data_IF_407588990292
#
_entry.id   IF_407588990292
#
_cell.length_a   1.000
_cell.length_b   1.000
_cell.length_c   1.000
_cell.angle_alpha   90.00
_cell.angle_beta   90.00
_cell.angle_gamma   90.00
#
_symmetry.space_group_name_H-M   'P 1'
#
loop_
_entity.id
_entity.type
_entity.pdbx_description
1 polymer ?
#
# COMPACT_ATOMS: atom_id res chain seq x y z
N UNK A 1 43.20 41.16 0.84
CA UNK A 1 44.11 40.21 0.76
C UNK A 1 43.61 39.28 1.62
N UNK A 2 44.16 39.23 2.73
CA UNK A 2 44.02 37.90 3.59
C UNK A 2 43.18 37.30 4.21
N UNK A 3 41.89 37.49 3.26
CA UNK A 3 40.91 36.51 3.10
C UNK A 3 41.07 35.44 2.22
N UNK A 4 41.66 35.64 1.43
CA UNK A 4 42.16 34.42 0.07
C UNK A 4 43.00 33.36 0.99
N UNK A 5 43.47 33.85 1.51
CA UNK A 5 45.15 32.89 2.35
C UNK A 5 44.03 31.99 3.17
N UNK A 6 42.75 32.12 3.84
CA UNK A 6 41.92 31.50 4.51
C UNK A 6 40.87 30.43 3.74
N UNK A 7 40.86 30.60 2.19
CA UNK A 7 39.45 30.00 2.15
C UNK A 7 39.54 28.57 2.11
N UNK A 8 40.82 27.96 1.62
CA UNK A 8 41.21 26.97 1.69
C UNK A 8 40.96 26.33 2.31
N UNK A 9 41.65 26.56 3.65
CA UNK A 9 41.71 25.75 5.25
C UNK A 9 39.71 25.94 5.60
N UNK A 10 38.73 27.36 5.17
CA UNK A 10 37.73 27.06 5.87
C UNK A 10 36.70 25.84 4.66
N UNK A 11 36.88 25.87 3.64
CA UNK A 11 36.56 24.86 2.75
C UNK A 11 36.96 23.24 3.31
N UNK A 12 38.29 23.14 3.59
CA UNK A 12 38.73 21.60 4.20
C UNK A 12 38.23 21.51 5.26
N UNK A 13 37.99 22.29 6.36
CA UNK A 13 36.77 22.45 7.61
C UNK A 13 35.74 21.66 7.37
N UNK A 14 35.01 22.70 6.16
CA UNK A 14 33.81 22.35 5.63
C UNK A 14 33.51 21.10 5.17
N UNK A 15 34.14 20.73 4.53
CA UNK A 15 34.25 19.46 3.88
C UNK A 15 34.24 18.39 4.80
N UNK A 16 35.29 18.36 5.84
CA UNK A 16 35.27 17.43 6.82
C UNK A 16 34.26 17.54 7.68
N UNK A 17 33.57 18.83 8.50
CA UNK A 17 32.00 18.67 8.83
C UNK A 17 31.08 18.09 8.04
N UNK A 18 31.03 18.42 7.11
CA UNK A 18 29.73 17.66 5.96
C UNK A 18 29.76 16.23 6.41
N UNK A 19 31.48 15.76 6.09
CA UNK A 19 31.36 14.14 5.61
C UNK A 19 30.63 13.86 7.30
N UNK A 20 31.40 14.08 8.71
CA UNK A 20 31.41 13.83 9.74
C UNK A 20 29.41 14.01 10.16
N UNK A 21 29.03 15.09 9.92
CA UNK A 21 28.12 14.95 9.74
C UNK A 21 26.94 14.05 9.05
N UNK A 22 27.22 13.59 8.26
CA UNK A 22 26.80 12.50 7.18
C UNK A 22 26.70 11.16 7.84
N UNK A 23 27.97 11.25 8.24
CA UNK A 23 27.81 9.94 8.96
C UNK A 23 27.59 9.64 10.43
N UNK A 24 27.05 10.66 11.25
CA UNK A 24 26.66 10.80 11.97
C UNK A 24 25.00 10.77 11.86
N UNK A 25 24.38 11.24 10.64
CA UNK A 25 23.18 10.82 10.52
C UNK A 25 22.64 9.15 9.61
N UNK A 26 23.97 8.70 8.93
CA UNK A 26 24.00 7.59 8.45
C UNK A 26 23.75 6.21 9.93
N UNK A 27 24.56 6.63 11.23
CA UNK A 27 24.39 5.78 12.29
C UNK A 27 23.42 6.39 13.05
N UNK A 28 22.66 7.95 13.19
CA UNK A 28 21.30 7.82 13.69
C UNK A 28 20.55 7.25 12.86
N UNK A 29 20.01 7.22 11.81
CA UNK A 29 19.12 6.45 10.88
C UNK A 29 19.01 5.01 10.70
N UNK A 30 20.10 4.34 11.44
CA UNK A 30 20.36 3.47 11.58
C UNK A 30 19.45 2.43 12.67
N UNK A 31 19.99 3.54 14.14
CA UNK A 31 19.20 3.06 14.97
C UNK A 31 18.14 3.71 15.56
N UNK A 32 17.84 4.61 15.03
CA UNK A 32 16.61 5.62 15.33
C UNK A 32 15.29 5.77 14.22
N UNK A 33 15.87 5.43 12.94
CA UNK A 33 15.38 5.90 11.72
C UNK A 33 13.47 4.80 11.95
N UNK A 34 12.97 5.16 11.61
CA UNK A 34 11.54 4.92 11.62
C UNK A 34 10.82 4.59 9.85
N UNK A 35 10.24 3.42 9.90
CA UNK A 35 9.52 2.95 8.63
C UNK A 35 7.97 3.73 8.55
N UNK A 36 7.76 4.23 7.83
CA UNK A 36 6.72 5.05 7.27
C UNK A 36 6.14 4.39 6.20
N UNK A 37 5.53 3.96 5.83
CA UNK A 37 4.47 3.23 3.82
C UNK A 37 4.30 4.44 3.63
N UNK A 38 3.46 6.02 3.77
CA UNK A 38 3.59 6.94 3.31
C UNK A 38 4.04 7.87 3.87
N UNK A 39 4.74 9.22 3.69
CA UNK A 39 5.34 10.29 3.97
C UNK A 39 4.45 11.23 5.31
N UNK A 40 4.59 10.65 6.61
CA UNK A 40 4.07 11.83 7.43
C UNK A 40 3.53 13.37 6.92
N UNK A 41 2.61 13.26 7.04
CA UNK A 41 1.56 14.41 7.08
C UNK A 41 1.58 15.40 6.10
N UNK A 42 2.08 14.64 4.81
CA UNK A 42 1.24 14.86 3.83
C UNK A 42 -0.23 14.46 3.20
N UNK A 43 -0.90 15.96 2.19
CA UNK A 43 -2.12 15.82 1.66
C UNK A 43 -1.63 16.04 0.36
N UNK A 44 -2.32 15.23 -0.61
CA UNK A 44 -2.77 15.24 -1.74
C UNK A 44 -4.32 15.41 -2.49
N UNK A 45 -4.10 16.39 -2.92
CA UNK A 45 -5.42 16.98 -3.71
C UNK A 45 -5.14 16.65 -4.74
N UNK A 46 -6.10 15.38 -5.77
CA UNK A 46 -6.16 15.25 -6.86
C UNK A 46 -7.06 15.32 -7.33
N UNK A 47 -7.14 16.16 -9.04
CA UNK A 47 -8.21 16.21 -9.89
C UNK A 47 -8.22 14.73 -10.69
N UNK A 48 -9.53 13.98 -10.38
CA UNK A 48 -9.68 12.68 -11.29
C UNK A 48 -10.06 13.36 -12.80
N UNK A 49 -9.71 12.32 -13.59
CA UNK A 49 -10.21 12.18 -14.89
C UNK A 49 -11.28 11.57 -15.34
N UNK A 50 -12.58 12.49 -15.55
CA UNK A 50 -13.36 12.57 -15.77
C UNK A 50 -13.95 11.42 -17.16
N UNK A 51 -13.18 11.67 -17.98
CA UNK A 51 -13.19 10.59 -18.89
C UNK A 51 -12.91 9.40 -18.35
N UNK A 52 -11.74 8.79 -17.79
CA UNK A 52 -11.49 7.54 -17.40
C UNK A 52 -12.85 7.24 -15.89
N UNK A 53 -13.40 8.20 -14.94
CA UNK A 53 -14.55 8.20 -13.92
C UNK A 53 -15.21 9.20 -14.04
N UNK A 54 -16.33 8.77 -15.01
CA UNK A 54 -17.46 9.69 -15.03
C UNK A 54 -17.88 9.97 -13.38
N UNK A 55 -18.40 8.71 -12.87
CA UNK A 55 -19.16 9.12 -11.96
C UNK A 55 -18.39 9.39 -10.61
N UNK A 56 -17.04 9.07 -10.47
CA UNK A 56 -16.53 9.42 -9.21
C UNK A 56 -15.99 10.98 -9.12
N UNK A 57 -15.92 11.77 -7.83
CA UNK A 57 -15.67 13.38 -7.60
C UNK A 57 -14.69 13.88 -8.39
N UNK A 58 -14.91 15.10 -9.02
CA UNK A 58 -13.88 15.66 -9.28
C UNK A 58 -12.34 15.89 -8.99
N UNK A 59 -12.47 16.03 -7.57
CA UNK A 59 -11.68 16.35 -6.59
C UNK A 59 -11.58 15.30 -5.36
N UNK A 60 -10.43 14.95 -5.38
CA UNK A 60 -10.28 13.81 -3.60
C UNK A 60 -8.89 14.14 -2.74
N UNK A 61 -9.32 14.53 -1.86
CA UNK A 61 -8.40 14.27 -0.91
C UNK A 61 -7.20 13.18 0.20
N UNK A 62 -6.78 13.14 -0.43
CA UNK A 62 -5.99 11.59 0.40
C UNK A 62 -5.23 12.32 1.10
N UNK A 63 -5.16 12.12 2.63
CA UNK A 63 -4.25 12.90 3.33
C UNK A 63 -3.62 11.90 4.29
N UNK A 64 -2.48 12.11 5.02
CA UNK A 64 -1.43 11.13 5.51
C UNK A 64 -1.25 11.91 7.18
N UNK A 65 -1.72 10.81 7.86
CA UNK A 65 -1.11 11.44 9.08
C UNK A 65 0.28 11.69 9.70
N UNK A 66 0.13 12.67 10.81
CA UNK A 66 1.34 12.20 11.47
C UNK A 66 2.18 10.85 12.03
N UNK A 67 1.70 10.01 11.89
CA UNK A 67 1.79 8.41 11.98
C UNK A 67 1.98 8.06 10.80
N UNK A 68 1.92 8.32 9.57
CA UNK A 68 2.22 7.87 8.39
C UNK A 68 1.33 6.60 7.43
N UNK A 69 0.18 6.67 8.56
CA UNK A 69 -1.19 6.45 8.19
C UNK A 69 -2.00 7.34 7.49
N UNK A 70 -2.87 7.06 5.76
CA UNK A 70 -4.34 7.25 5.45
C UNK A 70 -5.02 7.05 6.75
N UNK A 71 -5.70 8.10 7.36
CA UNK A 71 -6.48 8.80 8.11
C UNK A 71 -6.96 9.75 8.84
N UNK A 72 -7.46 9.77 10.05
CA UNK A 72 -7.84 11.36 10.97
C UNK A 72 -6.60 11.50 11.63
N UNK A 73 -6.27 12.69 12.30
CA UNK A 73 -5.32 13.45 12.88
C UNK A 73 -5.23 11.91 14.44
N UNK A 74 -4.21 11.59 14.42
CA UNK A 74 -3.92 10.17 15.89
C UNK A 74 -3.95 11.30 17.24
N UNK A 75 -4.96 10.87 18.25
CA UNK A 75 -5.18 11.01 19.58
C UNK A 75 -3.61 11.42 20.04
N UNK A 76 -3.64 12.51 21.12
CA UNK A 76 -2.78 12.53 21.91
C UNK A 76 -2.23 11.78 22.74
N UNK A 77 -3.48 10.81 23.18
CA UNK A 77 -2.77 9.68 24.17
C UNK A 77 -3.91 8.69 23.63
N UNK A 78 -3.11 7.40 23.47
CA UNK A 78 -4.35 6.17 23.53
C UNK A 78 -5.48 5.28 24.57
N UNK A 79 -5.20 6.14 25.78
CA UNK A 79 -6.07 6.22 26.99
C UNK A 79 -7.27 6.23 25.96
N UNK A 80 -7.91 5.05 26.25
CA UNK A 80 -9.63 5.58 26.18
C UNK A 80 -9.83 5.16 24.92
N UNK A 81 -9.27 5.07 23.65
CA UNK A 81 -9.15 4.86 22.38
C UNK A 81 -9.16 3.50 21.86
N UNK A 82 -9.78 2.51 21.33
CA UNK A 82 -10.14 1.44 20.30
C UNK A 82 -9.43 2.06 19.04
N UNK A 83 -8.49 0.92 18.66
CA UNK A 83 -6.63 1.50 17.97
C UNK A 83 -7.03 -0.06 16.24
N UNK A 84 -7.65 0.42 15.52
CA UNK A 84 -7.76 0.04 14.09
C UNK A 84 -6.82 0.34 12.85
N UNK A 85 -5.68 -0.92 12.87
CA UNK A 85 -4.94 -0.64 11.82
C UNK A 85 -5.42 -1.48 10.55
N UNK A 86 -5.49 -0.78 9.62
CA UNK A 86 -6.26 -1.65 8.19
C UNK A 86 -4.85 -1.53 7.20
N UNK A 87 -4.43 -2.70 6.94
CA UNK A 87 -3.63 -3.27 5.50
C UNK A 87 -3.60 -3.90 5.07
N UNK A 88 -3.65 -3.63 3.25
CA UNK A 88 -3.92 -4.09 2.06
C UNK A 88 -3.50 -3.85 1.10
N UNK A 89 -4.45 -4.20 -0.10
CA UNK A 89 -3.81 -3.50 -1.52
C UNK A 89 -4.51 -2.42 -1.69
N UNK A 90 -5.12 -2.29 -3.31
CA UNK A 90 -5.66 -0.88 -4.07
C UNK A 90 -6.88 -0.89 -3.16
N UNK A 91 -7.88 -2.08 -2.60
CA UNK A 91 -9.19 -1.89 -2.28
C UNK A 91 -9.07 -1.03 -0.94
N UNK A 92 -8.07 -1.62 -0.48
CA UNK A 92 -7.65 -1.12 1.13
C UNK A 92 -7.30 0.41 1.43
N UNK A 93 -6.22 0.73 0.40
CA UNK A 93 -6.30 1.86 0.07
C UNK A 93 -6.92 3.40 -0.51
N UNK A 94 -7.98 2.39 -0.93
CA UNK A 94 -9.54 3.22 -1.73
C UNK A 94 -8.66 4.86 -2.55
N UNK A 95 -7.58 4.69 -2.82
CA UNK A 95 -6.44 5.54 -3.80
C UNK A 95 -7.33 7.00 -4.46
N UNK A 96 -8.50 6.20 -5.32
CA UNK A 96 -9.43 7.23 -6.07
C UNK A 96 -10.83 8.15 -5.36
N UNK A 97 -10.69 7.79 -4.19
CA UNK A 97 -11.76 8.10 -3.49
C UNK A 97 -11.41 9.16 -2.20
N UNK A 98 -12.48 9.75 -2.20
CA UNK A 98 -12.27 10.98 -0.77
C UNK A 98 -11.44 10.78 0.44
N UNK A 99 -11.26 11.56 0.79
CA UNK A 99 -10.22 10.58 2.44
C UNK A 99 -11.91 10.27 3.27
N UNK A 100 -12.91 10.86 3.46
CA UNK A 100 -14.10 10.76 4.12
C UNK A 100 -14.62 9.49 3.50
N UNK A 101 -14.91 9.14 2.32
CA UNK A 101 -15.42 8.14 1.28
C UNK A 101 -14.78 6.60 1.43
N UNK A 102 -13.64 6.68 1.72
CA UNK A 102 -12.41 5.57 1.88
C UNK A 102 -13.23 4.63 3.03
N UNK A 103 -13.11 3.10 2.46
CA UNK A 103 -14.32 2.36 3.69
C UNK A 103 -13.02 2.08 5.13
N UNK A 104 -12.28 2.50 4.96
CA UNK A 104 -11.46 2.43 6.69
C UNK A 104 -12.24 3.42 7.39
N UNK A 105 -12.54 4.69 6.83
CA UNK A 105 -12.73 5.88 7.46
C UNK A 105 -14.39 5.95 7.61
N UNK A 106 -14.66 5.74 6.58
CA UNK A 106 -16.21 4.91 6.80
C UNK A 106 -16.53 3.90 7.96
N UNK A 107 -15.53 2.98 7.95
CA UNK A 107 -15.53 1.77 9.27
C UNK A 107 -15.23 2.86 11.14
N UNK A 108 -14.12 3.44 10.47
CA UNK A 108 -13.86 4.25 12.02
C UNK A 108 -15.77 5.56 12.41
N UNK A 109 -15.96 5.89 11.62
CA UNK A 109 -17.25 6.46 11.95
C UNK A 109 -18.34 5.70 12.13
N UNK A 110 -18.46 4.73 11.70
CA UNK A 110 -19.29 3.38 12.18
C UNK A 110 -19.25 3.11 13.36
N UNK A 111 -17.92 2.34 13.66
CA UNK A 111 -17.63 1.99 14.57
C UNK A 111 -17.24 3.24 16.54
N UNK A 112 -17.33 4.30 15.98
CA UNK A 112 -17.11 5.50 16.83
C UNK A 112 -18.58 5.60 17.61
N UNK A 113 -20.10 5.31 16.55
CA UNK A 113 -21.14 5.26 17.23
C UNK A 113 -21.06 4.45 18.14
N UNK A 114 -20.16 3.14 18.50
CA UNK A 114 -20.46 2.11 18.90
C UNK A 114 -19.08 2.22 20.30
N UNK A 115 -18.33 3.46 19.95
CA UNK A 115 -17.34 3.04 20.96
C UNK A 115 -17.08 2.46 22.32
N UNK A 116 -18.23 3.15 23.24
CA UNK A 116 -18.73 2.46 24.06
C UNK A 116 -18.98 0.92 24.53
N UNK A 117 -19.36 -0.20 23.56
CA UNK A 117 -19.15 -1.29 23.31
C UNK A 117 -18.25 -2.31 23.02
N UNK A 118 -17.17 -1.41 22.47
CA UNK A 118 -15.54 -1.89 22.65
C UNK A 118 -15.05 -1.10 23.54
N UNK A 119 -15.64 -1.16 24.75
CA UNK A 119 -14.66 -0.25 26.02
C UNK A 119 -13.97 0.74 25.58
N UNK A 120 -14.47 1.96 24.70
CA UNK A 120 -13.71 3.18 24.44
C UNK A 120 -14.93 4.31 24.32
N UNK A 121 -13.89 5.17 24.40
CA UNK A 121 -14.44 7.03 23.80
C UNK A 121 -14.33 7.39 22.78
N UNK A 122 -13.12 6.72 22.26
CA UNK A 122 -12.79 7.12 20.40
C UNK A 122 -12.37 5.98 19.79
N UNK A 123 -12.97 5.86 18.68
CA UNK A 123 -12.15 5.12 17.76
C UNK A 123 -11.19 6.00 16.91
N UNK A 124 -10.21 5.33 16.54
CA UNK A 124 -9.30 5.61 15.53
C UNK A 124 -9.08 3.91 14.88
N UNK A 125 -9.22 4.53 13.22
CA UNK A 125 -8.92 3.86 12.36
C UNK A 125 -7.84 4.52 11.22
N UNK A 126 -6.52 3.82 11.02
CA UNK A 126 -5.53 4.63 10.18
C UNK A 126 -5.26 3.31 9.04
N UNK A 127 -4.61 3.45 8.10
CA UNK A 127 -4.30 2.68 6.68
C UNK A 127 -3.06 2.91 6.08
N UNK A 128 -2.39 1.69 6.37
CA UNK A 128 -0.98 1.56 5.48
C UNK A 128 -0.86 1.14 4.04
N UNK A 129 -2.23 0.76 3.85
CA UNK A 129 -2.57 -0.17 2.50
C UNK A 129 -2.18 0.36 1.28
N UNK A 130 -1.31 0.05 0.26
CA UNK A 130 -0.97 0.66 -0.88
C UNK A 130 -1.24 -0.22 -1.80
N UNK A 131 -1.22 0.33 -3.04
CA UNK A 131 -1.92 -0.02 -4.57
C UNK A 131 -0.38 -1.07 -4.96
N UNK A 132 -0.66 -1.90 -5.47
CA UNK A 132 -0.32 -2.53 -6.35
C UNK A 132 0.93 -3.30 -5.94
N UNK A 133 0.50 -3.60 -4.46
CA UNK A 133 1.93 -4.43 -3.11
C UNK A 133 1.57 -5.55 -3.26
N UNK A 134 2.28 -6.50 -3.50
CA UNK A 134 1.80 -8.01 -2.96
C UNK A 134 1.80 -8.47 -1.52
N UNK A 135 1.44 -9.81 -1.29
CA UNK A 135 1.25 -9.81 0.42
C UNK A 135 2.71 -10.17 0.95
N UNK A 136 3.77 -10.22 0.03
CA UNK A 136 4.95 -10.05 0.60
C UNK A 136 5.03 -9.05 1.45
N UNK A 137 5.11 -7.82 0.12
CA UNK A 137 5.35 -6.09 0.63
C UNK A 137 4.69 -6.12 2.15
N UNK A 138 3.61 -6.13 2.13
CA UNK A 138 2.57 -6.23 3.21
C UNK A 138 2.78 -6.60 4.21
N UNK A 139 3.39 -7.93 4.78
CA UNK A 139 4.01 -8.71 5.44
C UNK A 139 5.25 -7.92 5.68
N UNK A 140 6.27 -7.38 5.05
CA UNK A 140 7.30 -6.48 5.39
C UNK A 140 6.91 -4.77 5.88
N UNK A 141 5.73 -4.45 5.26
CA UNK A 141 5.41 -3.47 6.03
C UNK A 141 4.93 -3.81 7.37
N UNK A 142 3.98 -4.39 7.78
CA UNK A 142 3.60 -5.33 8.87
C UNK A 142 5.25 -5.13 10.11
N UNK A 143 5.61 -5.87 9.60
CA UNK A 143 6.82 -6.29 10.41
C UNK A 143 7.56 -4.76 10.71
N UNK A 144 7.94 -4.29 10.13
CA UNK A 144 8.90 -3.42 10.36
C UNK A 144 8.04 -2.00 11.01
N UNK A 145 6.87 -1.85 10.95
CA UNK A 145 5.94 -0.63 11.28
C UNK A 145 5.17 -1.37 12.82
N UNK A 146 4.83 -2.37 12.74
CA UNK A 146 3.97 -2.59 13.99
C UNK A 146 4.67 -2.53 15.49
N UNK A 147 6.34 -2.85 15.49
CA UNK A 147 6.87 -2.46 16.38
C UNK A 147 6.85 -1.36 16.86
N UNK A 148 6.31 -0.02 16.23
CA UNK A 148 6.35 1.38 16.74
C UNK A 148 5.22 1.80 17.10
N UNK A 149 4.18 0.72 17.35
CA UNK A 149 2.65 0.92 17.80
C UNK A 149 2.61 0.57 19.28
N UNK A 150 1.89 1.27 20.06
CA UNK A 150 2.19 0.93 21.66
C UNK A 150 1.06 -0.15 21.83
N UNK A 151 0.22 0.06 21.08
CA UNK A 151 -0.79 -1.38 21.26
C UNK A 151 -1.99 -0.62 20.09
N UNK A 152 -2.03 -2.30 19.66
CA UNK A 152 -3.43 -2.10 18.63
C UNK A 152 -4.68 -3.43 19.30
N UNK A 153 -5.43 -2.90 19.15
CA UNK A 153 -7.22 -3.59 19.26
C UNK A 153 -7.14 -4.23 18.31
N UNK A 154 -7.31 -3.93 16.89
CA UNK A 154 -7.48 -5.04 16.08
C UNK A 154 -6.51 -4.60 14.54
N UNK A 155 -6.13 -5.17 13.65
CA UNK A 155 -5.44 -5.26 12.49
C UNK A 155 -6.59 -5.98 11.76
N UNK A 156 -6.99 -4.89 10.78
CA UNK A 156 -7.62 -5.51 9.31
C UNK A 156 -6.90 -5.70 8.06
N UNK A 157 -6.99 -7.12 7.75
CA UNK A 157 -5.94 -7.20 6.58
C UNK A 157 -6.89 -7.67 5.35
N UNK A 158 -6.79 -6.95 3.93
CA UNK A 158 -7.27 -7.42 2.74
C UNK A 158 -6.15 -7.57 2.04
N UNK A 159 -6.04 -8.86 1.07
CA UNK A 159 -5.13 -9.12 0.03
C UNK A 159 -5.33 -9.94 -0.98
N UNK A 160 -4.85 -10.13 -2.26
CA UNK A 160 -4.54 -11.48 -2.81
C UNK A 160 -4.89 -10.73 -4.37
N UNK A 161 -5.83 -9.51 -4.73
CA UNK A 161 -6.11 -9.37 -6.17
C UNK A 161 -4.72 -8.76 -6.33
N UNK A 162 -3.62 -7.84 -5.82
CA UNK A 162 -2.24 -7.64 -6.35
C UNK A 162 -0.95 -8.52 -6.65
N UNK A 163 -1.42 -9.94 -5.75
CA UNK A 163 -0.88 -11.04 -5.69
C UNK A 163 -0.91 -12.00 -7.09
N UNK A 164 -1.54 -11.45 -7.87
CA UNK A 164 -2.22 -12.24 -8.83
C UNK A 164 -2.00 -11.47 -10.01
N UNK A 165 -2.15 -10.31 -10.09
CA UNK A 165 -1.84 -8.95 -10.84
C UNK A 165 -0.36 -9.25 -11.29
N UNK A 166 0.25 -9.17 -9.94
CA UNK A 166 1.69 -8.83 -10.15
C UNK A 166 2.42 -10.43 -11.00
N UNK A 167 1.76 -11.51 -10.48
CA UNK A 167 2.61 -12.78 -11.16
C UNK A 167 1.76 -12.19 -12.60
N UNK A 168 0.61 -12.14 -13.07
CA UNK A 168 0.30 -12.21 -14.58
C UNK A 168 1.52 -11.42 -15.12
N UNK A 169 1.48 -10.15 -14.79
CA UNK A 169 2.52 -8.83 -15.29
C UNK A 169 3.70 -9.38 -15.24
N UNK A 170 4.60 -10.70 -14.38
CA UNK A 170 5.91 -10.74 -14.53
C UNK A 170 5.88 -12.26 -15.49
N UNK A 171 4.38 -12.38 -16.31
CA UNK A 171 4.45 -13.62 -17.35
C UNK A 171 4.75 -14.93 -16.54
N UNK A 172 3.84 -15.30 -15.61
CA UNK A 172 3.43 -16.36 -14.64
C UNK A 172 5.14 -16.91 -14.68
N UNK A 173 5.88 -16.53 -13.94
CA UNK A 173 7.05 -17.23 -13.43
C UNK A 173 6.68 -18.87 -12.68
N UNK A 174 7.67 -19.53 -13.24
CA UNK A 174 7.21 -20.55 -12.49
C UNK A 174 8.05 -20.67 -10.79
N UNK A 175 8.66 -20.14 -11.06
CA UNK A 175 9.59 -20.16 -9.52
C UNK A 175 9.20 -18.51 -9.00
N UNK A 176 8.70 -18.73 -7.54
CA UNK A 176 8.76 -17.23 -6.78
C UNK A 176 9.91 -17.26 -5.92
N UNK A 177 10.27 -16.38 -5.45
CA UNK A 177 11.79 -16.36 -4.49
C UNK A 177 11.16 -15.13 -3.74
N UNK A 178 11.40 -15.56 -2.27
CA UNK A 178 11.18 -14.44 -1.17
C UNK A 178 12.32 -13.48 -1.19
N UNK A 179 12.10 -12.11 -0.98
CA UNK A 179 13.08 -10.71 -0.95
C UNK A 179 13.36 -10.21 -2.00
N UNK A 180 12.76 -10.49 -3.22
CA UNK A 180 12.95 -9.85 -4.27
C UNK A 180 12.39 -8.29 -4.37
N UNK A 181 11.18 -8.27 -3.61
CA UNK A 181 10.61 -6.99 -3.47
C UNK A 181 11.35 -6.10 -2.25
N UNK A 182 12.35 -5.19 -2.78
CA UNK A 182 13.32 -3.89 -2.33
C UNK A 182 12.14 -3.25 -1.13
N UNK A 183 12.61 -2.81 0.13
CA UNK A 183 12.51 -2.24 1.33
C UNK A 183 11.53 -0.12 0.25
N UNK A 184 12.06 0.16 -0.53
CA UNK A 184 11.48 0.78 -1.07
C UNK A 184 10.06 0.92 -2.08
N UNK A 185 9.86 -0.42 -2.16
CA UNK A 185 8.44 -0.78 -2.43
C UNK A 185 7.24 -0.59 -1.23
N UNK A 186 8.05 -0.56 -0.65
CA UNK A 186 7.01 -1.00 0.50
C UNK A 186 7.06 0.46 1.34
N UNK A 187 8.01 1.21 1.72
CA UNK A 187 8.01 2.41 2.53
C UNK A 187 8.41 3.50 1.74
N UNK A 188 7.96 4.70 1.77
CA UNK A 188 8.20 6.43 1.08
C UNK A 188 9.52 6.60 2.23
N UNK A 189 9.34 6.18 3.32
CA UNK A 189 10.31 6.68 4.26
C UNK A 189 10.83 5.57 5.07
N UNK A 190 12.22 5.22 5.02
CA UNK A 190 13.18 4.14 5.93
C UNK A 190 14.19 4.50 6.30
N UNK A 191 14.75 3.93 7.57
CA UNK A 191 15.84 4.54 7.58
C UNK A 191 17.42 3.45 6.72
N UNK A 192 17.07 2.21 6.00
CA UNK A 192 18.08 1.85 5.39
C UNK A 192 18.02 2.18 4.00
N UNK A 193 19.70 1.94 3.73
CA UNK A 193 20.45 2.66 2.65
C UNK A 193 19.45 1.98 1.88
N UNK A 194 20.70 2.12 0.30
CA UNK A 194 21.63 2.45 0.12
C UNK A 194 22.00 4.11 0.60
N UNK A 195 23.04 4.82 1.10
CA UNK A 195 22.98 5.57 1.30
C UNK A 195 24.06 5.94 0.38
N UNK A 196 24.55 7.24 -0.28
CA UNK A 196 25.52 7.70 -1.56
C UNK A 196 26.09 8.53 -1.04
N UNK A 197 26.87 8.97 -1.67
CA UNK A 197 27.42 10.42 -1.66
C UNK A 197 26.81 11.43 -2.90
N UNK A 198 25.96 10.92 -3.23
CA UNK A 198 25.27 12.38 -4.09
C UNK A 198 23.97 12.40 -3.36
N UNK A 199 23.74 14.46 -3.85
CA UNK A 199 22.69 14.71 -2.99
C UNK A 199 21.53 14.52 -3.02
N UNK A 200 21.18 12.99 -3.87
CA UNK A 200 19.88 12.27 -3.85
C UNK A 200 19.86 11.50 -2.74
N UNK A 201 20.60 10.85 -2.52
CA UNK A 201 21.13 9.36 -1.35
C UNK A 201 22.02 9.64 -0.10
N UNK A 202 22.12 11.10 0.18
CA UNK A 202 22.44 11.66 1.35
C UNK A 202 21.37 10.82 2.72
N UNK A 203 21.83 10.73 3.69
CA UNK A 203 21.28 10.71 4.46
C UNK A 203 20.60 11.74 5.30
N UNK A 204 22.05 12.73 5.28
CA UNK A 204 21.15 14.42 5.99
C UNK A 204 19.76 14.78 4.98
N UNK A 205 19.71 14.67 3.49
CA UNK A 205 18.72 14.69 3.04
C UNK A 205 17.73 13.80 3.54
N UNK A 206 17.82 12.51 3.22
CA UNK A 206 16.68 12.17 4.07
C UNK A 206 16.09 12.83 5.66
N UNK A 207 16.98 12.96 6.62
CA UNK A 207 16.32 13.98 7.61
C UNK A 207 15.63 15.23 7.46
N UNK A 208 16.21 15.40 6.48
CA UNK A 208 15.76 17.31 6.00
C UNK A 208 14.58 16.94 5.22
N UNK A 209 14.05 15.84 4.78
CA UNK A 209 13.33 15.95 3.50
C UNK A 209 11.53 14.94 4.44
N UNK A 210 12.19 14.49 5.72
CA UNK A 210 11.51 14.04 6.80
C UNK A 210 10.76 14.70 7.57
N UNK A 211 11.82 15.82 8.28
CA UNK A 211 11.43 17.39 8.41
C UNK A 211 10.24 17.99 8.15
N UNK A 212 10.62 17.90 6.82
CA UNK A 212 10.20 19.03 5.59
C UNK A 212 8.72 19.02 5.68
N UNK A 213 8.15 17.35 5.21
CA UNK A 213 7.17 16.79 4.82
C UNK A 213 6.53 17.18 6.59
N UNK A 214 6.97 16.44 7.68
CA UNK A 214 5.94 16.11 8.88
C UNK A 214 5.69 17.83 9.61
N UNK A 215 7.07 19.12 9.41
CA UNK A 215 6.59 19.91 10.14
C UNK A 215 5.92 21.30 8.77
N UNK A 216 5.83 21.07 8.13
CA UNK A 216 5.72 21.92 6.38
C UNK A 216 4.63 21.62 6.23
N UNK A 217 4.15 20.40 6.20
CA UNK A 217 2.33 19.61 6.03
C UNK A 217 2.20 20.03 4.66
N UNK A 218 3.10 19.47 3.62
CA UNK A 218 3.17 20.09 1.94
C UNK A 218 1.72 19.07 1.51
N UNK A 219 0.69 20.32 1.23
CA UNK A 219 -0.26 19.85 -0.04
C UNK A 219 0.29 19.57 -1.32
N UNK A 220 0.19 18.56 -1.74
CA UNK A 220 0.63 18.32 -3.25
C UNK A 220 -0.54 18.03 -4.15
N UNK A 221 -0.48 18.44 -5.48
CA UNK A 221 -1.69 18.77 -6.01
C UNK A 221 -1.11 17.47 -7.42
N UNK A 222 -2.56 17.08 -7.67
CA UNK A 222 -1.94 15.88 -8.73
C UNK A 222 -2.99 16.05 -9.42
N UNK A 223 -2.80 16.84 -11.12
CA UNK A 223 -4.00 16.23 -12.43
C UNK A 223 -3.99 15.33 -12.64
N UNK A 224 -5.31 14.97 -13.37
CA UNK A 224 -5.52 13.21 -14.12
C UNK A 224 -5.12 12.57 -13.26
N UNK A 225 -5.65 11.92 -11.92
CA UNK A 225 -5.73 11.00 -11.69
C UNK A 225 -6.92 9.86 -11.91
N UNK A 226 -6.23 8.82 -11.87
CA UNK A 226 -6.88 8.03 -12.95
C UNK A 226 -6.29 7.61 -14.68
N UNK A 227 -6.04 8.80 -15.18
CA UNK A 227 -5.77 8.62 -16.67
C UNK A 227 -4.69 7.61 -17.49
N UNK A 228 -4.19 7.11 -16.50
CA UNK A 228 -3.13 6.06 -16.69
C UNK A 228 -4.00 4.73 -16.97
N UNK A 229 -5.51 4.51 -16.47
CA UNK A 229 -6.04 3.35 -16.09
C UNK A 229 -6.99 3.56 -17.45
N UNK A 230 -7.44 4.59 -17.76
CA UNK A 230 -8.01 5.31 -19.39
C UNK A 230 -7.13 4.50 -20.32
N UNK A 231 -5.71 4.93 -20.21
CA UNK A 231 -4.47 4.28 -21.13
C UNK A 231 -4.54 3.06 -21.25
N UNK A 232 -4.90 2.46 -20.08
CA UNK A 232 -4.56 0.94 -20.22
C UNK A 232 -6.05 0.20 -20.88
N UNK A 233 -7.02 0.11 -20.28
CA UNK A 233 -8.53 -0.15 -21.05
C UNK A 233 -8.31 0.49 -22.44
N UNK A 234 -7.27 1.59 -23.35
CA UNK A 234 -7.42 1.28 -24.91
C UNK A 234 -6.37 0.49 -24.79
N UNK A 235 -5.22 0.10 -24.31
CA UNK A 235 -4.38 -0.41 -24.60
C UNK A 235 -5.23 -2.22 -24.40
N UNK A 236 -5.71 -2.72 -23.67
CA UNK A 236 -6.47 -4.03 -23.70
C UNK A 236 -7.37 -3.83 -24.50
N UNK A 237 -8.03 -3.12 -24.85
CA UNK A 237 -9.19 -2.99 -26.10
C UNK A 237 -8.69 -3.37 -27.56
N UNK A 238 -7.32 -3.09 -27.01
CA UNK A 238 -6.76 -3.17 -28.67
C UNK A 238 -5.46 -4.78 -28.39
N UNK A 239 -6.12 -5.14 -27.55
CA UNK A 239 -5.31 -6.56 -27.26
C UNK A 239 -4.98 -6.96 -28.38
N UNK A 240 -3.95 -8.06 -29.26
CA UNK A 240 -3.88 -8.92 -30.32
C UNK A 240 -4.29 -10.21 -29.78
N UNK A 241 -4.45 -10.62 -28.72
CA UNK A 241 -4.55 -12.24 -27.46
C UNK A 241 -4.87 -11.71 -26.40
N UNK A 242 -5.79 -12.96 -26.23
CA UNK A 242 -6.71 -12.86 -24.64
C UNK A 242 -6.65 -14.48 -24.25
N UNK A 243 -5.71 -14.48 -23.91
CA UNK A 243 -5.67 -15.70 -23.14
C UNK A 243 -6.24 -16.72 -22.30
N UNK A 244 -6.85 -17.80 -22.71
CA UNK A 244 -8.18 -18.39 -22.00
C UNK A 244 -7.55 -18.91 -20.84
N UNK A 245 -6.29 -19.79 -20.79
CA UNK A 245 -5.42 -20.61 -19.61
C UNK A 245 -3.76 -19.79 -19.29
N UNK A 246 -3.46 -20.08 -18.16
CA UNK A 246 -1.94 -19.67 -17.77
C UNK A 246 -1.74 -21.05 -17.49
N UNK A 247 -0.31 -20.97 -16.75
CA UNK A 247 0.79 -22.11 -16.83
C UNK A 247 0.24 -22.92 -15.17
N UNK A 248 0.79 -23.63 -14.85
CA UNK A 248 -0.02 -24.46 -13.45
C UNK A 248 0.37 -23.35 -12.28
N UNK A 249 -0.27 -22.76 -11.90
CA UNK A 249 -0.39 -21.29 -10.97
C UNK A 249 0.24 -22.24 -9.30
N UNK A 250 0.41 -23.13 -9.10
CA UNK A 250 0.64 -23.88 -8.04
C UNK A 250 1.78 -23.36 -7.22
N UNK A 251 2.68 -22.77 -7.91
CA UNK A 251 3.79 -21.81 -7.46
C UNK A 251 3.78 -20.79 -7.08
N UNK A 252 2.35 -19.92 -7.58
CA UNK A 252 1.89 -19.09 -6.97
C UNK A 252 1.09 -18.84 -5.45
N UNK A 253 0.38 -19.49 -5.94
CA UNK A 253 -0.36 -20.19 -4.50
C UNK A 253 0.21 -20.15 -3.20
N UNK A 254 0.88 -21.37 -3.68
CA UNK A 254 1.74 -21.92 -2.08
C UNK A 254 3.15 -20.76 -1.93
N UNK A 255 3.42 -19.49 -2.97
CA UNK A 255 3.99 -18.68 -2.72
C UNK A 255 3.08 -17.58 -1.54
N UNK A 256 1.68 -17.57 -2.59
CA UNK A 256 1.06 -16.19 -1.48
C UNK A 256 0.33 -16.80 0.03
N UNK A 257 0.50 -18.19 -0.01
CA UNK A 257 -0.38 -18.88 1.28
C UNK A 257 0.88 -18.77 2.21
N UNK A 258 2.27 -18.78 1.95
CA UNK A 258 3.88 -18.84 2.85
C UNK A 258 3.38 -17.12 3.03
N UNK A 259 3.82 -16.07 2.54
CA UNK A 259 3.55 -14.62 2.60
C UNK A 259 2.47 -14.48 3.65
N UNK A 260 1.52 -15.05 3.02
CA UNK A 260 -0.24 -14.48 4.19
C UNK A 260 -0.36 -15.26 5.33
N UNK A 261 0.73 -16.26 5.41
CA UNK A 261 0.48 -17.02 7.26
C UNK A 261 1.60 -16.02 7.94
N UNK A 262 3.04 -15.84 7.18
CA UNK A 262 3.53 -15.14 7.44
C UNK A 262 2.97 -13.26 8.31
N UNK A 263 2.49 -12.88 6.87
CA UNK A 263 1.47 -12.06 7.36
C UNK A 263 1.00 -11.87 8.32
N UNK A 264 -0.06 -12.54 8.56
CA UNK A 264 -1.04 -13.54 9.73
C UNK A 264 -0.51 -13.44 11.19
N UNK A 265 0.90 -13.95 11.37
CA UNK A 265 1.76 -14.21 12.37
C UNK A 265 1.71 -12.92 12.81
N UNK A 266 2.69 -12.26 11.94
CA UNK A 266 3.49 -10.39 12.57
C UNK A 266 2.35 -9.97 13.18
N UNK A 267 1.05 -9.89 12.43
CA UNK A 267 -0.31 -9.32 12.82
C UNK A 267 -0.76 -9.77 14.41
N UNK A 268 -0.41 -10.71 14.64
CA UNK A 268 -0.60 -11.59 16.05
C UNK A 268 -0.19 -11.74 16.99
N UNK A 269 0.92 -10.83 16.31
CA UNK A 269 1.66 -10.91 17.43
C UNK A 269 2.16 -9.38 18.43
N UNK A 270 0.92 -8.92 17.50
CA UNK A 270 1.46 -7.10 17.99
C UNK A 270 -0.54 -6.37 18.26
N UNK A 271 -1.15 -7.44 17.59
CA UNK A 271 -2.84 -6.63 18.11
C UNK A 271 -3.21 -7.52 18.71
N UNK A 272 -4.72 -7.69 19.49
CA UNK A 272 -5.42 -8.05 20.08
C UNK A 272 -6.35 -9.33 19.63
N UNK A 273 -6.64 -8.64 18.35
CA UNK A 273 -7.59 -9.61 17.34
C UNK A 273 -6.73 -9.28 16.16
N UNK A 274 -6.96 -9.96 15.02
CA UNK A 274 -6.69 -9.75 13.61
C UNK A 274 -7.91 -10.28 12.84
N UNK A 275 -8.21 -9.53 12.04
CA UNK A 275 -9.39 -9.88 11.27
C UNK A 275 -9.14 -10.19 9.96
N UNK A 276 -9.58 -10.86 8.91
CA UNK A 276 -8.90 -11.01 7.56
C UNK A 276 -10.45 -10.96 7.05
N UNK A 277 -10.66 -9.65 5.82
CA UNK A 277 -11.57 -9.70 5.26
C UNK A 277 -10.82 -9.91 3.88
N UNK A 278 -11.82 -11.34 3.32
CA UNK A 278 -11.45 -11.87 2.29
C UNK A 278 -11.58 -11.10 1.13
N UNK A 279 -10.60 -10.71 0.35
CA UNK A 279 -10.40 -9.94 -0.95
C UNK A 279 -12.03 -10.03 -1.76
N UNK A 280 -12.78 -9.11 -1.75
CA UNK A 280 -14.14 -8.76 -2.48
C UNK A 280 -13.66 -9.12 -4.16
N UNK A 281 -14.13 -9.98 -4.78
CA UNK A 281 -14.08 -10.51 -6.00
C UNK A 281 -15.35 -10.98 -6.85
N UNK A 282 -15.73 -10.31 -7.99
CA UNK A 282 -16.93 -10.11 -8.62
C UNK A 282 -16.44 -11.22 -9.67
N UNK A 283 -16.89 -12.10 -9.86
CA UNK A 283 -16.93 -13.71 -11.01
C UNK A 283 -18.22 -13.44 -11.45
N UNK A 284 -18.29 -12.94 -12.65
CA UNK A 284 -19.40 -13.05 -13.90
C UNK A 284 -18.87 -12.79 -14.93
N UNK A 285 -19.78 -13.64 -15.94
CA UNK A 285 -19.96 -13.46 -17.26
C UNK A 285 -19.91 -11.42 -17.99
N UNK A 286 -19.05 -11.24 -17.79
CA UNK A 286 -19.07 -9.67 -18.56
C UNK A 286 -19.49 -9.34 -19.86
N UNK A 287 -20.80 -8.12 -19.80
CA UNK A 287 -21.02 -8.08 -21.16
C UNK A 287 -19.72 -7.18 -22.35
N UNK A 288 -19.30 -7.01 -23.06
CA UNK A 288 -18.37 -6.40 -24.11
C UNK A 288 -18.62 -5.24 -23.56
N UNK A 289 -19.44 -4.46 -22.96
CA UNK A 289 -19.35 -2.65 -22.76
C UNK A 289 -18.76 -2.99 -20.92
N UNK A 290 -18.76 -3.58 -20.58
CA UNK A 290 -18.19 -3.85 -18.99
C UNK A 290 -16.46 -4.66 -19.67
N UNK A 291 -16.46 -5.63 -20.36
CA UNK A 291 -15.23 -6.01 -20.86
C UNK A 291 -14.28 -4.38 -21.53
N UNK A 292 -14.71 -3.71 -22.02
CA UNK A 292 -14.34 -2.32 -22.75
C UNK A 292 -13.49 -1.54 -21.62
N UNK A 293 -14.27 -1.85 -20.14
CA UNK A 293 -13.94 -1.06 -18.95
C UNK A 293 -12.90 -2.03 -18.10
N UNK A 294 -12.45 -3.20 -18.83
CA UNK A 294 -11.33 -3.67 -18.08
C UNK A 294 -10.01 -3.19 -18.71
N UNK A 295 -9.25 -2.95 -17.81
CA UNK A 295 -7.84 -2.55 -17.87
C UNK A 295 -6.49 -3.22 -17.52
N UNK A 296 -6.85 -4.45 -16.44
CA UNK A 296 -5.85 -4.95 -16.39
C UNK A 296 -5.12 -6.25 -16.82
N UNK A 297 -4.79 -7.12 -16.33
CA UNK A 297 -4.27 -8.43 -16.65
C UNK A 297 -4.19 -8.91 -17.87
N UNK A 298 -2.77 -7.99 -17.92
CA UNK A 298 -1.75 -8.49 -18.88
C UNK A 298 -1.02 -9.05 -18.49
N UNK A 299 -0.11 -9.50 -19.75
CA UNK A 299 1.04 -10.44 -19.58
C UNK A 299 2.20 -9.32 -19.58
N UNK A 300 2.45 -8.86 -18.65
CA UNK A 300 3.09 -7.59 -18.65
C UNK A 300 2.72 -6.32 -18.17
N UNK A 301 3.79 -5.41 -18.02
CA UNK A 301 3.32 -4.00 -17.39
C UNK A 301 3.13 -3.35 -18.23
N UNK A 302 1.60 -2.71 -18.10
CA UNK A 302 0.76 -1.87 -19.22
C UNK A 302 1.34 0.01 -18.29
N UNK A 303 2.06 -0.12 -17.61
CA UNK A 303 2.29 1.20 -16.87
C UNK A 303 3.97 1.98 -17.53
N UNK A 304 4.77 0.59 -18.13
CA UNK A 304 6.28 0.80 -18.11
C UNK A 304 6.61 0.51 -19.74
N UNK A 305 5.32 -0.47 -20.21
CA UNK A 305 5.59 -0.77 -21.51
C UNK A 305 4.69 -1.59 -22.54
N UNK A 306 3.85 -1.30 -23.53
CA UNK A 306 2.91 -1.97 -24.48
C UNK A 306 2.94 -3.35 -24.28
N UNK A 307 1.23 -3.51 -23.75
CA UNK A 307 1.00 -4.99 -23.44
C UNK A 307 0.35 -4.95 -24.36
N UNK A 308 0.09 -6.53 -25.06
CA UNK A 308 -0.74 -6.66 -26.36
C UNK A 308 -1.26 -8.12 -26.12
N UNK A 309 -1.21 -8.94 -25.10
CA UNK A 309 -1.51 -10.03 -24.67
C UNK A 309 -1.73 -9.84 -23.69
N UNK A 310 -3.32 -10.37 -23.22
CA UNK A 310 -3.99 -10.34 -21.68
C UNK A 310 -4.72 -11.44 -21.48
N UNK A 311 -5.02 -11.85 -20.10
CA UNK A 311 -5.80 -12.70 -19.97
C UNK A 311 -7.18 -12.85 -19.29
N UNK A 312 -8.14 -13.34 -20.09
CA UNK A 312 -9.74 -13.62 -19.65
C UNK A 312 -9.60 -13.75 -18.50
N UNK A 313 -10.84 -13.12 -17.73
CA UNK A 313 -11.29 -12.77 -16.80
C UNK A 313 -11.81 -13.63 -15.81
N UNK A 314 -12.28 -15.15 -16.16
CA UNK A 314 -12.22 -16.26 -15.77
C UNK A 314 -11.01 -16.93 -15.32
N UNK A 315 -10.02 -16.91 -15.92
CA UNK A 315 -9.00 -17.58 -15.79
C UNK A 315 -8.57 -16.81 -14.54
N UNK A 316 -9.05 -14.89 -13.85
CA UNK A 316 -8.16 -14.20 -13.00
C UNK A 316 -9.32 -14.74 -11.77
N UNK A 317 -10.89 -15.14 -11.85
CA UNK A 317 -11.68 -15.75 -11.05
C UNK A 317 -11.16 -17.11 -10.71
N UNK A 318 -10.41 -17.93 -11.44
CA UNK A 318 -9.69 -19.10 -11.01
C UNK A 318 -8.86 -19.01 -9.99
N UNK A 319 -7.84 -18.01 -10.08
CA UNK A 319 -6.72 -17.68 -9.80
C UNK A 319 -7.21 -16.65 -7.86
N UNK A 320 -8.00 -16.26 -7.91
CA UNK A 320 -8.96 -15.85 -7.20
C UNK A 320 -9.40 -16.64 -6.11
N UNK A 321 -9.99 -17.60 -6.49
CA UNK A 321 -11.00 -18.56 -5.89
C UNK A 321 -9.61 -19.49 -5.25
N UNK A 322 -8.61 -19.67 -5.75
CA UNK A 322 -7.39 -20.34 -5.07
C UNK A 322 -6.76 -19.53 -4.02
N UNK A 323 -6.62 -18.39 -3.93
CA UNK A 323 -6.05 -17.85 -3.00
C UNK A 323 -6.90 -17.32 -1.78
N UNK A 324 -7.97 -17.24 -1.91
CA UNK A 324 -9.32 -17.44 -1.08
C UNK A 324 -9.01 -18.27 -0.18
N UNK A 325 -8.88 -20.25 -1.06
CA UNK A 325 -9.25 -21.05 -0.62
C UNK A 325 -7.81 -21.07 0.73
N UNK A 326 -6.41 -20.86 0.22
CA UNK A 326 -5.59 -20.30 1.26
C UNK A 326 -5.57 -19.40 2.52
N UNK A 327 -6.23 -18.30 2.05
CA UNK A 327 -6.69 -17.58 3.47
C UNK A 327 -7.49 -18.35 4.46
N UNK A 328 -8.73 -19.02 4.21
CA UNK A 328 -9.41 -19.96 4.64
C UNK A 328 -9.10 -20.58 5.45
N UNK A 329 -7.84 -21.51 4.66
CA UNK A 329 -7.42 -22.47 5.39
C UNK A 329 -6.33 -21.94 6.42
N UNK A 330 -5.54 -21.00 6.14
CA UNK A 330 -4.29 -20.35 6.92
C UNK A 330 -5.16 -20.12 8.42
N UNK A 331 -6.17 -18.97 7.94
CA UNK A 331 -7.51 -18.40 9.32
C UNK A 331 -7.70 -19.64 10.05
N UNK A 332 -8.20 -20.38 9.22
CA UNK A 332 -8.61 -22.12 10.35
C UNK A 332 -7.15 -22.19 11.11
N UNK A 333 -6.18 -22.77 10.56
CA UNK A 333 -4.97 -23.23 11.47
C UNK A 333 -4.44 -21.91 12.25
N UNK A 334 -4.35 -20.28 12.06
CA UNK A 334 -3.89 -20.19 13.01
C UNK A 334 -4.79 -19.16 13.59
N UNK A 335 -6.29 -19.91 13.95
CA UNK A 335 -7.57 -19.51 14.33
C UNK A 335 -7.67 -17.97 14.46
N UNK A 336 -7.32 -17.29 13.00
CA UNK A 336 -7.90 -15.56 13.15
C UNK A 336 -9.15 -15.67 12.46
N UNK A 337 -9.53 -14.66 13.05
CA UNK A 337 -11.52 -14.21 12.57
C UNK A 337 -11.25 -13.63 10.42
N UNK A 338 -11.94 -14.70 10.02
CA UNK A 338 -12.13 -14.33 8.70
C UNK A 338 -13.73 -13.26 8.15
N UNK A 339 -13.76 -12.77 6.99
CA UNK A 339 -14.95 -12.08 6.75
C UNK A 339 -15.47 -12.45 5.36
N UNK A 340 -16.23 -12.95 4.55
CA UNK A 340 -16.74 -12.71 3.47
C UNK A 340 -17.87 -11.71 3.17
N UNK A 341 -17.35 -10.69 2.34
CA UNK A 341 -18.00 -9.31 2.16
C UNK A 341 -19.10 -9.61 1.00
N UNK A 342 -18.95 -10.58 0.28
CA UNK A 342 -19.47 -11.42 -0.93
C UNK A 342 -20.97 -11.03 -0.89
N UNK A 343 -21.72 -12.07 0.16
CA UNK A 343 -22.71 -12.04 0.23
C UNK A 343 -23.74 -10.81 0.57
N UNK A 344 -22.64 -10.10 1.20
CA UNK A 344 -22.97 -8.86 1.81
C UNK A 344 -23.15 -7.11 0.82
N UNK A 345 -22.15 -7.73 -0.11
CA UNK A 345 -22.60 -6.56 -1.56
C UNK A 345 -23.83 -6.07 -1.92
N UNK A 346 -24.32 -5.72 -2.27
CA UNK A 346 -25.71 -5.31 -3.40
C UNK A 346 -24.95 -5.56 -4.91
N UNK A 347 -25.27 -6.55 -5.53
CA UNK A 347 -24.79 -7.06 -6.82
C UNK A 347 -25.46 -5.90 -8.13
N UNK A 348 -26.40 -4.93 -7.50
CA UNK A 348 -26.69 -4.19 -8.70
C UNK A 348 -25.51 -3.48 -9.38
N UNK A 349 -25.16 -3.37 -10.74
CA UNK A 349 -24.34 -3.26 -11.82
C UNK A 349 -25.40 -2.69 -12.81
N UNK A 350 -25.75 -1.58 -12.38
CA UNK A 350 -26.81 -0.98 -13.30
C UNK A 350 -25.43 0.15 -13.78
#
# INVERSE_FOLDING_TARGET
MKWLDALPALLGYGAVAFVVAELLARLWLSKRGRYFVFKPGTTTLMQVDKETFPDLPPKVRFAINEAGERGGTPPRTWKDTYRVLVAGGSAAECYLLDQEASWPQVLQANLQTRASELGATRVHVGSISRSLVPCECIATMLRHSLPSYERLDLVVLMVGASDVVNWLEQKTPATLERGQMGIGRSFDVHPEGPFGWTLATLALRRIASFWYHRLGRPIEHREGAGKTIGKNRLMRANAREILDEVPDPTPMAEYFETCFRDMVTVAKGHAKRVLVVRQPWLAKEFTPEEQARLWNLGAGRPYVEEVTTYYAHHVVDSLMQRLDSAQVRVCGELEVEHLDLMPHLERSFD
#
